data_IF_506152638055
#
_entry.id   IF_506152638055
#
_cell.length_a   1.000
_cell.length_b   1.000
_cell.length_c   1.000
_cell.angle_alpha   90.00
_cell.angle_beta   90.00
_cell.angle_gamma   90.00
#
_symmetry.space_group_name_H-M   'P 1'
#
loop_
_entity.id
_entity.type
_entity.pdbx_description
1 polymer ?
#
# COMPACT_ATOMS: atom_id res chain seq x y z
N UNK A 1 -28.96 6.76 -7.36
CA UNK A 1 -28.51 6.39 -8.38
C UNK A 1 -27.19 4.87 -7.77
N UNK A 2 -28.40 3.52 -7.90
CA UNK A 2 -27.02 2.83 -7.56
C UNK A 2 -25.95 2.73 -8.82
N UNK A 3 -24.65 2.63 -8.65
CA UNK A 3 -23.58 2.32 -9.43
C UNK A 3 -23.91 0.79 -9.96
N UNK A 4 -23.60 0.59 -11.38
CA UNK A 4 -24.06 -0.71 -11.73
C UNK A 4 -22.69 -1.79 -11.39
N UNK A 5 -22.70 -2.57 -10.88
CA UNK A 5 -21.68 -3.68 -10.72
C UNK A 5 -20.55 -3.71 -11.49
N UNK A 6 -20.85 -3.84 -12.75
CA UNK A 6 -20.09 -3.48 -13.77
C UNK A 6 -18.76 -2.15 -13.55
N UNK A 7 -19.99 -1.47 -13.43
CA UNK A 7 -19.06 0.29 -13.19
C UNK A 7 -18.15 0.36 -11.85
N UNK A 8 -18.48 -0.06 -10.74
CA UNK A 8 -17.66 -0.36 -9.54
C UNK A 8 -16.44 -1.50 -10.19
N UNK A 9 -16.43 -2.77 -10.45
CA UNK A 9 -15.58 -3.03 -11.27
C UNK A 9 -14.60 -2.94 -11.97
N UNK A 10 -15.12 -1.84 -13.07
CA UNK A 10 -13.85 -1.06 -13.94
C UNK A 10 -13.51 0.10 -12.58
N UNK A 11 -13.99 0.46 -12.33
CA UNK A 11 -13.16 1.50 -11.52
C UNK A 11 -12.35 0.98 -10.29
N UNK A 12 -12.24 -0.39 -9.58
CA UNK A 12 -11.23 -1.31 -9.10
C UNK A 12 -10.19 -1.80 -9.93
N UNK A 13 -10.52 -2.09 -11.25
CA UNK A 13 -9.31 -2.55 -12.05
C UNK A 13 -8.54 -1.10 -12.90
N UNK A 14 -9.06 0.11 -12.42
CA UNK A 14 -8.20 0.99 -13.08
C UNK A 14 -7.22 1.26 -12.13
N UNK A 15 -8.36 1.23 -10.73
CA UNK A 15 -7.47 1.77 -9.35
C UNK A 15 -6.02 0.97 -9.19
N UNK A 16 -6.56 -0.50 -9.25
CA UNK A 16 -5.36 -1.35 -9.75
C UNK A 16 -4.23 -1.22 -10.87
N UNK A 17 -4.61 -0.70 -12.01
CA UNK A 17 -3.36 -0.29 -12.99
C UNK A 17 -2.85 0.84 -12.70
N UNK A 18 -3.07 1.61 -11.85
CA UNK A 18 -2.61 2.93 -10.94
C UNK A 18 -1.44 2.15 -10.10
N UNK A 19 -2.00 1.74 -8.94
CA UNK A 19 -0.97 1.39 -8.27
C UNK A 19 -0.15 0.00 -8.55
N UNK A 20 -0.19 -0.77 -9.79
CA UNK A 20 0.82 -1.34 -10.38
C UNK A 20 1.82 -0.51 -11.18
N UNK A 21 1.57 0.91 -11.22
CA UNK A 21 2.71 1.98 -12.15
C UNK A 21 3.28 2.75 -10.69
N UNK A 22 2.48 2.69 -9.74
CA UNK A 22 3.42 3.42 -8.86
C UNK A 22 3.28 2.47 -7.45
N UNK A 23 3.86 1.45 -7.79
CA UNK A 23 4.20 0.49 -6.63
C UNK A 23 5.06 0.47 -5.77
N UNK A 24 6.13 1.59 -5.52
CA UNK A 24 6.96 1.87 -4.41
C UNK A 24 6.32 3.28 -3.72
N UNK A 25 5.60 4.30 -4.60
CA UNK A 25 5.10 4.94 -3.92
C UNK A 25 3.98 4.73 -2.77
N UNK A 26 3.21 3.56 -3.82
CA UNK A 26 2.02 2.87 -2.62
C UNK A 26 3.11 1.93 -1.07
N UNK A 27 3.77 1.73 -1.67
CA UNK A 27 4.71 0.08 -0.76
C UNK A 27 4.41 1.41 0.66
N UNK A 28 5.16 2.57 0.34
CA UNK A 28 6.09 3.58 1.39
C UNK A 28 4.19 3.68 2.28
N UNK A 29 3.04 4.53 1.00
CA UNK A 29 1.72 5.19 2.10
C UNK A 29 1.44 3.79 2.94
N UNK A 30 1.38 2.31 2.28
CA UNK A 30 0.94 1.43 3.34
C UNK A 30 1.42 1.49 4.65
N UNK A 31 2.50 1.69 5.14
CA UNK A 31 2.87 2.20 6.12
C UNK A 31 2.69 3.07 7.20
N UNK A 32 1.05 3.78 6.88
CA UNK A 32 1.23 5.31 7.35
C UNK A 32 -0.60 4.74 7.84
N UNK A 33 -0.74 4.78 9.40
CA UNK A 33 -1.36 4.73 9.68
C UNK A 33 -3.08 5.45 9.43
N UNK A 34 -3.03 6.61 9.26
CA UNK A 34 -4.23 7.26 8.69
C UNK A 34 -4.61 6.57 7.14
N UNK A 35 -3.77 6.28 6.12
CA UNK A 35 -4.01 5.87 4.87
C UNK A 35 -4.50 4.16 5.08
N UNK A 36 -4.18 3.29 6.82
CA UNK A 36 -4.63 2.20 7.03
C UNK A 36 -6.06 2.17 7.06
N UNK A 37 -6.20 3.61 8.39
CA UNK A 37 -7.63 3.43 8.51
C UNK A 37 -8.80 4.11 7.76
N UNK A 38 -8.06 4.49 6.88
CA UNK A 38 -9.18 5.21 5.56
C UNK A 38 -9.26 3.85 4.82
N UNK A 39 -8.38 3.13 4.52
CA UNK A 39 -8.43 2.20 3.93
C UNK A 39 -9.46 1.12 4.29
N UNK A 40 -9.47 0.85 5.54
CA UNK A 40 -10.13 -0.25 6.24
C UNK A 40 -11.70 0.21 6.66
N UNK A 41 -11.96 1.76 6.56
CA UNK A 41 -13.32 2.62 6.64
C UNK A 41 -13.82 2.11 4.92
N UNK A 42 -13.06 2.30 4.08
CA UNK A 42 -13.59 2.12 2.46
C UNK A 42 -13.97 0.80 2.11
N UNK A 43 -13.26 -0.73 2.89
CA UNK A 43 -13.00 -1.88 2.46
C UNK A 43 -15.07 -2.34 2.34
N UNK A 44 -15.24 -2.01 3.55
CA UNK A 44 -17.02 -2.35 4.07
C UNK A 44 -17.98 -2.00 2.54
N UNK A 45 -17.78 -0.61 2.27
CA UNK A 45 -18.49 0.28 1.33
C UNK A 45 -18.09 1.24 1.01
N UNK A 46 -18.69 2.00 0.21
CA UNK A 46 -18.28 3.16 -0.66
C UNK A 46 -18.17 4.64 0.53
N UNK A 47 -17.36 5.55 0.71
CA UNK A 47 -17.91 6.23 1.28
C UNK A 47 -17.43 7.53 0.92
N UNK A 48 -18.02 8.85 0.94
CA UNK A 48 -17.58 9.96 0.70
C UNK A 48 -16.68 10.56 1.71
N UNK A 49 -15.35 11.98 1.38
CA UNK A 49 -14.76 12.02 1.98
C UNK A 49 -15.36 12.76 3.42
N UNK A 50 -16.30 13.60 3.12
CA UNK A 50 -17.30 13.46 4.95
C UNK A 50 -17.30 12.51 5.54
N UNK A 51 -17.83 11.14 4.90
CA UNK A 51 -18.13 10.33 5.37
C UNK A 51 -17.27 9.80 6.06
N UNK A 52 -15.89 9.46 5.60
CA UNK A 52 -14.68 9.25 5.83
C UNK A 52 -14.18 10.26 7.02
N UNK A 53 -14.24 11.19 6.91
CA UNK A 53 -13.73 12.05 7.98
C UNK A 53 -14.93 11.85 9.28
N UNK A 54 -15.98 11.40 9.36
CA UNK A 54 -17.21 11.35 10.45
C UNK A 54 -16.82 10.09 11.08
N UNK A 55 -16.29 8.88 10.24
CA UNK A 55 -16.15 7.36 10.77
C UNK A 55 -14.69 7.33 11.04
N UNK A 56 -13.63 8.12 11.16
CA UNK A 56 -12.44 7.66 11.50
C UNK A 56 -11.93 8.78 12.61
N UNK A 57 -12.49 9.91 12.73
CA UNK A 57 -12.57 11.11 13.22
C UNK A 57 -11.09 11.71 13.07
N UNK A 58 -10.53 11.79 11.95
CA UNK A 58 -9.52 12.38 10.93
C UNK A 58 -10.18 13.70 10.79
N UNK A 59 -9.83 14.86 10.55
CA UNK A 59 -9.96 16.34 10.39
C UNK A 59 -10.58 16.02 9.27
N UNK A 60 -11.70 16.87 8.56
CA UNK A 60 -12.27 16.40 7.28
C UNK A 60 -10.99 17.31 5.76
N UNK A 61 -10.26 18.45 6.74
CA UNK A 61 -8.96 19.25 5.14
C UNK A 61 -8.21 18.11 5.25
N UNK A 62 -7.53 17.24 6.18
CA UNK A 62 -6.51 15.81 6.11
C UNK A 62 -7.21 15.04 5.33
N UNK A 63 -8.49 14.73 5.47
CA UNK A 63 -9.77 13.69 5.01
C UNK A 63 -9.51 14.10 3.33
N UNK A 64 -9.41 15.19 2.74
CA UNK A 64 -9.40 15.31 1.57
C UNK A 64 -7.89 15.44 0.96
N UNK A 65 -6.93 15.36 1.85
CA UNK A 65 -6.00 15.21 1.14
C UNK A 65 -5.26 14.19 1.27
N UNK A 66 -5.72 13.48 1.68
CA UNK A 66 -5.41 11.49 2.02
C UNK A 66 -5.89 10.74 0.90
N UNK A 67 -7.34 10.93 0.90
CA UNK A 67 -8.25 10.74 -0.16
C UNK A 67 -7.33 10.85 -1.70
N UNK A 68 -7.11 12.05 -1.65
CA UNK A 68 -6.65 12.65 -2.82
C UNK A 68 -5.45 11.83 -3.42
N UNK A 69 -4.60 11.52 -2.26
CA UNK A 69 -3.41 10.66 -2.42
C UNK A 69 -3.62 9.44 -2.59
N UNK A 70 -4.07 8.85 -1.73
CA UNK A 70 -4.76 7.32 -1.68
C UNK A 70 -5.32 7.43 -3.23
N UNK A 71 -6.64 8.05 -3.52
CA UNK A 71 -6.54 7.70 -5.42
C UNK A 71 -5.65 8.17 -6.20
N UNK A 72 -4.76 9.01 -5.77
CA UNK A 72 -3.69 9.14 -6.85
C UNK A 72 -2.76 8.11 -7.22
N UNK A 73 -2.70 6.69 -6.14
CA UNK A 73 -1.45 5.85 -6.20
C UNK A 73 -2.52 4.07 -5.96
N UNK A 74 -3.75 4.73 -6.23
CA UNK A 74 -4.41 3.58 -7.12
C UNK A 74 -5.06 2.47 -5.48
N UNK A 75 -4.45 3.32 -4.58
CA UNK A 75 -5.72 2.21 -2.78
C UNK A 75 -7.01 2.79 -3.11
N UNK A 76 -7.42 3.54 -3.38
CA UNK A 76 -8.77 4.08 -3.32
C UNK A 76 -9.34 4.24 -5.46
N UNK A 77 -10.40 3.49 -4.89
CA UNK A 77 -11.10 3.71 -6.58
C UNK A 77 -12.10 4.90 -6.30
N UNK A 78 -12.31 5.65 -7.22
CA UNK A 78 -13.39 6.72 -7.59
C UNK A 78 -14.53 5.57 -7.95
N UNK A 79 -15.35 5.26 -7.37
CA UNK A 79 -16.53 4.58 -7.49
C UNK A 79 -17.98 5.78 -8.46
N UNK A 80 -17.97 6.62 -8.02
CA UNK A 80 -19.05 7.07 -8.75
C UNK A 80 -19.27 9.05 -7.69
N UNK A 81 -20.14 9.32 -7.92
CA UNK A 81 -20.89 10.54 -7.34
C UNK A 81 -22.44 10.78 -6.55
N UNK A 82 -22.31 10.78 -5.47
CA UNK A 82 -23.70 11.02 -4.65
C UNK A 82 -24.30 12.81 -4.70
N UNK A 83 -25.16 12.83 -4.52
CA UNK A 83 -25.72 14.55 -4.38
C UNK A 83 -26.25 14.57 -3.22
N UNK A 84 -25.31 15.93 -2.46
CA UNK A 84 -25.10 16.21 -1.50
C UNK A 84 -26.59 16.90 -1.08
N UNK A 85 -26.98 17.38 0.22
CA UNK A 85 -28.63 18.13 0.26
C UNK A 85 -27.62 20.09 0.59
N UNK A 86 -26.42 19.95 0.46
CA UNK A 86 -25.88 21.26 0.93
C UNK A 86 -24.50 21.84 -0.42
N UNK A 87 -24.46 20.44 -1.14
CA UNK A 87 -23.07 21.44 -1.75
C UNK A 87 -22.93 20.87 -3.50
N UNK A 88 -23.57 20.31 -3.59
CA UNK A 88 -23.81 19.53 -5.05
C UNK A 88 -23.47 17.86 -5.11
N UNK A 89 -22.32 17.95 -5.93
CA UNK A 89 -22.49 15.99 -5.91
C UNK A 89 -20.47 16.11 -5.44
N UNK A 90 -20.66 15.18 -4.58
CA UNK A 90 -19.95 14.51 -3.71
C UNK A 90 -19.07 13.37 -4.31
N UNK A 91 -18.01 12.75 -4.54
CA UNK A 91 -17.36 11.63 -4.94
C UNK A 91 -17.23 10.36 -3.87
N UNK A 92 -17.23 9.53 -3.94
CA UNK A 92 -17.85 8.31 -3.57
C UNK A 92 -16.01 7.53 -3.64
N UNK A 93 -15.63 6.82 -3.04
CA UNK A 93 -14.35 5.98 -3.09
C UNK A 93 -14.65 4.85 -2.09
N UNK A 94 -13.96 3.38 -2.70
CA UNK A 94 -13.63 2.04 -2.31
C UNK A 94 -12.54 1.91 -2.72
N UNK A 95 -11.97 1.02 -1.22
CA UNK A 95 -10.80 0.63 -1.58
C UNK A 95 -10.92 -0.74 -2.41
N UNK A 96 -9.62 -0.26 -3.60
CA UNK A 96 -8.95 -1.25 -3.69
C UNK A 96 -8.72 -2.77 -4.00
N UNK A 97 -7.67 -2.63 -2.51
CA UNK A 97 -7.48 -3.78 -1.78
C UNK A 97 -7.96 -4.67 -0.78
N UNK A 98 -7.87 -6.18 -0.79
CA UNK A 98 -8.43 -6.82 -0.16
C UNK A 98 -7.88 -7.03 1.05
N UNK A 99 -6.42 -7.23 1.53
CA UNK A 99 -5.27 -7.59 2.61
C UNK A 99 -4.07 -7.21 2.15
N UNK A 100 -3.00 -6.73 2.84
CA UNK A 100 -1.80 -6.64 2.53
C UNK A 100 -1.46 -7.47 4.28
N UNK A 101 -0.34 -7.62 4.05
CA UNK A 101 0.84 -8.19 4.99
C UNK A 101 2.07 -7.69 4.73
N UNK A 102 2.81 -6.96 5.68
CA UNK A 102 5.00 -7.14 5.56
C UNK A 102 5.28 -7.94 6.59
N UNK A 103 6.05 -8.30 5.79
CA UNK A 103 7.31 -8.91 6.66
C UNK A 103 8.32 -8.75 6.76
N UNK A 104 8.92 -8.65 7.70
CA UNK A 104 10.29 -7.93 8.10
C UNK A 104 11.40 -9.35 8.62
N UNK A 105 12.25 -9.44 7.25
CA UNK A 105 13.65 -10.58 8.11
C UNK A 105 14.58 -10.24 7.18
N UNK A 106 15.66 -11.12 7.94
CA UNK A 106 16.88 -10.91 7.17
C UNK A 106 17.30 -9.68 6.16
N UNK A 107 17.28 -8.46 6.71
CA UNK A 107 18.04 -7.36 5.96
C UNK A 107 16.54 -7.08 5.32
N UNK A 108 15.28 -7.64 5.17
CA UNK A 108 14.27 -7.58 3.65
C UNK A 108 13.10 -6.63 4.29
N UNK A 109 12.42 -6.32 3.90
CA UNK A 109 10.71 -5.98 4.06
C UNK A 109 10.02 -6.35 3.10
N UNK A 110 9.30 -7.19 2.95
CA UNK A 110 8.35 -7.82 1.87
C UNK A 110 7.13 -7.33 2.16
N UNK A 111 6.35 -6.90 1.02
CA UNK A 111 5.23 -6.60 1.37
C UNK A 111 4.41 -7.22 0.29
N UNK A 112 3.29 -7.76 0.72
CA UNK A 112 2.34 -8.52 0.13
C UNK A 112 0.75 -8.02 -0.08
N UNK A 113 0.63 -8.05 -0.79
CA UNK A 113 -1.22 -7.37 -1.54
C UNK A 113 -1.74 -8.29 -2.22
N UNK A 114 -2.99 -8.30 -1.55
CA UNK A 114 -3.84 -9.22 -2.61
C UNK A 114 -4.74 -7.81 -3.22
N UNK A 115 -5.58 -8.21 -4.04
CA UNK A 115 -6.12 -6.83 -4.67
C UNK A 115 -7.41 -7.81 -4.38
N UNK A 116 -8.75 -6.61 -5.03
CA UNK A 116 -10.42 -7.08 -4.83
C UNK A 116 -10.49 -7.90 -6.11
N UNK A 117 -9.73 -7.77 -6.88
CA UNK A 117 -9.91 -8.61 -8.02
C UNK A 117 -9.39 -9.81 -7.83
N UNK A 118 -8.37 -10.02 -6.96
CA UNK A 118 -7.78 -11.08 -6.23
C UNK A 118 -6.37 -11.43 -6.98
N UNK A 119 -5.84 -10.38 -7.94
CA UNK A 119 -4.55 -10.20 -8.78
C UNK A 119 -3.68 -10.19 -7.14
N UNK A 120 -2.51 -10.17 -7.68
CA UNK A 120 -1.71 -10.19 -6.17
C UNK A 120 -0.26 -8.95 -6.51
N UNK A 121 0.18 -8.68 -5.69
CA UNK A 121 1.53 -7.79 -5.87
C UNK A 121 2.46 -7.69 -4.85
N UNK A 122 3.52 -8.05 -5.04
CA UNK A 122 4.73 -8.21 -3.94
C UNK A 122 5.73 -7.02 -4.42
N UNK A 123 6.23 -6.24 -3.51
CA UNK A 123 7.07 -5.48 -3.29
C UNK A 123 8.35 -6.25 -2.32
N UNK A 124 9.54 -5.85 -2.69
CA UNK A 124 10.30 -6.29 -2.04
C UNK A 124 11.98 -5.57 -1.67
N UNK A 125 12.39 -5.12 -0.41
CA UNK A 125 12.61 -4.09 -0.10
C UNK A 125 14.05 -4.19 0.30
N UNK A 126 15.06 -4.08 -0.38
CA UNK A 126 16.04 -4.57 1.11
C UNK A 126 16.71 -3.73 1.47
N UNK A 127 17.46 -3.90 3.03
CA UNK A 127 17.50 -2.25 3.95
C UNK A 127 18.75 -2.49 4.19
N UNK A 128 19.26 -3.74 4.51
CA UNK A 128 20.83 -4.18 4.68
C UNK A 128 21.06 -4.84 4.06
N UNK A 129 22.40 -4.76 2.73
CA UNK A 129 23.40 -5.98 2.85
C UNK A 129 23.77 -6.79 3.24
N UNK A 130 24.01 -8.36 3.32
CA UNK A 130 24.01 -8.68 4.62
C UNK A 130 25.97 -8.61 5.04
N UNK A 131 26.27 -8.48 6.06
CA UNK A 131 27.61 -7.75 6.35
C UNK A 131 28.37 -9.65 5.98
N UNK A 132 29.47 -9.06 4.98
CA UNK A 132 30.16 -10.56 4.39
C UNK A 132 31.22 -10.14 5.79
N UNK A 133 31.19 -10.64 6.80
CA UNK A 133 32.30 -10.59 7.87
C UNK A 133 32.99 -11.87 7.02
N UNK A 134 33.91 -11.14 6.02
CA UNK A 134 35.16 -11.07 5.86
C UNK A 134 36.04 -11.88 6.96
N UNK A 135 36.20 -13.21 7.53
CA UNK A 135 37.19 -13.64 8.04
C UNK A 135 38.21 -14.32 7.08
N UNK A 136 38.88 -13.14 5.90
CA UNK A 136 40.32 -13.96 5.83
C UNK A 136 41.04 -12.98 6.40
N UNK A 137 41.87 -13.29 7.12
CA UNK A 137 43.62 -12.95 7.45
C UNK A 137 43.86 -14.36 7.71
N UNK A 138 45.02 -15.08 6.93
CA UNK A 138 45.43 -16.23 6.75
C UNK A 138 46.50 -16.22 8.05
N UNK A 139 46.91 -17.28 8.65
CA UNK A 139 48.25 -17.30 8.98
C UNK A 139 48.82 -18.14 8.55
N UNK A 140 50.18 -17.40 7.75
CA UNK A 140 51.32 -18.59 7.83
C UNK A 140 52.00 -18.78 8.53
N UNK A 141 51.85 -20.37 8.96
CA UNK A 141 52.69 -20.96 9.78
C UNK A 141 52.92 -22.81 9.94
N UNK A 142 53.29 -23.11 8.61
CA UNK A 142 53.76 -24.81 8.92
C UNK A 142 54.58 -24.80 7.94
N UNK A 143 56.23 -24.16 8.20
CA UNK A 143 57.35 -25.33 7.06
C UNK A 143 58.68 -24.96 7.73
N UNK A 144 58.29 -25.25 9.57
CA UNK A 144 60.04 -24.87 9.79
C UNK A 144 60.29 -26.50 10.07
N UNK A 145 61.42 -26.74 9.52
CA UNK A 145 62.75 -27.90 10.55
C UNK A 145 62.35 -29.79 10.04
N UNK A 146 63.12 -29.54 8.68
CA UNK A 146 63.57 -31.23 9.32
C UNK A 146 65.48 -30.89 9.43
N UNK A 147 66.32 -30.67 9.40
CA UNK A 147 67.60 -29.99 9.59
C UNK A 147 68.11 -32.05 9.27
N UNK A 148 69.51 -31.39 8.55
CA UNK A 148 70.65 -32.17 8.07
C UNK A 148 70.74 -34.13 7.77
#
# INVERSE_FOLDING_TARGET
MRISTDQEELCILEAIRTANAHREELAEALVDNSVLIIMAATARRDLTVREVSNVTDIPLATCYKLVEKMASLGLLAETGKVRTSTRGKASMYSSSMKTFSVDVSNGYIEINIVWKNGQTMNVVREVCSPVITGDMVGNVDALGLATK
#
